data_IF_169970490421
#
_entry.id   IF_169970490421
#
_cell.length_a   1.000
_cell.length_b   1.000
_cell.length_c   1.000
_cell.angle_alpha   90.00
_cell.angle_beta   90.00
_cell.angle_gamma   90.00
#
_symmetry.space_group_name_H-M   'P 1'
#
loop_
_entity.id
_entity.type
_entity.pdbx_description
1 polymer ?
#
# COMPACT_ATOMS: atom_id res chain seq x y z
N UNK A 1 -41.82 -8.37 -33.06
CA UNK A 1 -40.99 -8.29 -31.68
C UNK A 1 -41.02 -6.35 -31.31
N UNK A 2 -41.60 -5.74 -30.79
CA UNK A 2 -41.37 -4.67 -30.50
C UNK A 2 -39.90 -4.29 -29.86
N UNK A 3 -39.78 -3.40 -30.05
CA UNK A 3 -37.90 -2.75 -29.05
C UNK A 3 -38.18 -2.98 -27.79
N UNK A 4 -39.53 -2.74 -26.71
CA UNK A 4 -39.82 -3.40 -25.63
C UNK A 4 -39.32 -4.39 -24.91
N UNK A 5 -40.07 -5.49 -26.21
CA UNK A 5 -39.82 -7.12 -26.34
C UNK A 5 -38.40 -7.36 -26.49
N UNK A 6 -37.39 -6.56 -26.75
CA UNK A 6 -36.24 -6.95 -27.42
C UNK A 6 -35.40 -6.57 -25.76
N UNK A 7 -35.62 -4.98 -25.11
CA UNK A 7 -35.17 -4.60 -24.28
C UNK A 7 -35.23 -5.37 -22.96
N UNK A 8 -37.26 -5.98 -22.71
CA UNK A 8 -37.13 -6.93 -21.76
C UNK A 8 -36.00 -8.04 -21.78
N UNK A 9 -36.43 -8.65 -23.28
CA UNK A 9 -34.91 -9.79 -23.50
C UNK A 9 -33.37 -9.86 -22.85
N UNK A 10 -33.16 -8.33 -23.33
CA UNK A 10 -32.12 -8.25 -23.27
C UNK A 10 -31.58 -8.22 -21.46
N UNK A 11 -32.37 -7.71 -20.68
CA UNK A 11 -32.04 -7.49 -19.44
C UNK A 11 -32.08 -8.62 -19.02
N UNK A 12 -30.65 -8.13 -17.82
CA UNK A 12 -29.63 -9.38 -16.76
C UNK A 12 -30.28 -9.56 -15.99
N UNK A 13 -30.78 -10.92 -15.60
CA UNK A 13 -31.57 -11.38 -14.79
C UNK A 13 -31.46 -10.60 -13.52
N UNK A 14 -32.64 -10.89 -12.58
CA UNK A 14 -33.56 -9.51 -11.62
C UNK A 14 -31.97 -9.67 -10.11
N UNK A 15 -31.60 -10.60 -9.86
CA UNK A 15 -30.59 -10.94 -8.98
C UNK A 15 -29.03 -10.63 -9.38
N UNK A 16 -28.63 -10.10 -10.74
CA UNK A 16 -27.70 -9.70 -10.96
C UNK A 16 -27.78 -7.82 -10.98
N UNK A 17 -29.00 -7.71 -11.42
CA UNK A 17 -29.18 -6.23 -11.06
C UNK A 17 -29.67 -5.76 -9.54
N UNK A 18 -29.90 -6.57 -8.78
CA UNK A 18 -30.11 -6.32 -7.34
C UNK A 18 -28.53 -6.54 -6.81
N UNK A 19 -27.48 -7.54 -7.26
CA UNK A 19 -25.98 -7.17 -6.97
C UNK A 19 -25.67 -5.75 -6.99
N UNK A 20 -25.88 -5.18 -8.32
CA UNK A 20 -25.23 -4.36 -8.96
C UNK A 20 -25.63 -3.44 -8.63
N UNK A 21 -27.03 -3.31 -8.64
CA UNK A 21 -27.54 -2.03 -7.69
C UNK A 21 -27.42 -1.89 -6.12
N UNK A 22 -27.31 -3.28 -5.58
CA UNK A 22 -27.08 -3.37 -3.91
C UNK A 22 -25.19 -2.26 -4.01
N UNK A 23 -24.24 -3.18 -5.28
CA UNK A 23 -22.94 -2.16 -5.20
C UNK A 23 -22.99 -0.86 -5.19
N UNK A 24 -23.48 -0.28 -6.52
CA UNK A 24 -23.49 1.22 -6.73
C UNK A 24 -24.06 1.99 -5.70
N UNK A 25 -24.83 1.40 -5.00
CA UNK A 25 -25.55 2.36 -3.22
C UNK A 25 -24.50 2.05 -2.43
N UNK A 26 -23.42 1.03 -2.74
CA UNK A 26 -22.37 1.06 -1.36
C UNK A 26 -21.26 1.80 -1.79
N UNK A 27 -21.09 2.40 -2.99
CA UNK A 27 -20.45 3.03 -3.82
C UNK A 27 -20.96 4.63 -3.86
N UNK A 28 -21.68 4.68 -2.25
CA UNK A 28 -22.84 6.31 -2.60
C UNK A 28 -23.48 6.99 -3.68
N UNK A 29 -23.78 5.72 -4.78
CA UNK A 29 -23.89 6.25 -5.86
C UNK A 29 -26.16 6.60 -5.66
N UNK A 30 -26.82 7.89 -5.93
CA UNK A 30 -27.91 8.09 -5.90
C UNK A 30 -28.79 6.90 -6.45
N UNK A 31 -29.27 6.24 -5.60
CA UNK A 31 -30.44 5.81 -6.75
C UNK A 31 -31.32 6.10 -7.78
N UNK A 32 -31.22 7.73 -7.55
CA UNK A 32 -32.18 8.54 -8.52
C UNK A 32 -31.42 8.70 -9.96
N UNK A 33 -30.19 8.39 -9.88
CA UNK A 33 -29.42 8.43 -10.98
C UNK A 33 -28.93 7.48 -11.80
N UNK A 34 -29.25 6.00 -11.10
CA UNK A 34 -29.66 4.71 -12.07
C UNK A 34 -30.69 4.54 -13.11
N UNK A 35 -30.10 4.17 -14.15
CA UNK A 35 -31.08 4.02 -15.08
C UNK A 35 -30.42 2.59 -15.79
N UNK A 36 -31.51 1.70 -16.43
CA UNK A 36 -31.01 0.21 -16.69
C UNK A 36 -31.69 0.15 -17.92
N UNK A 37 -30.76 0.34 -19.26
CA UNK A 37 -31.69 -0.07 -20.54
C UNK A 37 -31.33 -0.95 -21.06
N UNK A 38 -32.09 -2.04 -20.93
CA UNK A 38 -32.11 -3.24 -21.93
C UNK A 38 -30.48 -4.07 -20.73
N UNK A 39 -29.51 -3.99 -21.58
CA UNK A 39 -28.31 -4.63 -21.04
C UNK A 39 -27.27 -3.73 -20.84
N UNK A 40 -27.66 -2.92 -20.82
CA UNK A 40 -26.75 -1.47 -19.92
C UNK A 40 -27.22 -0.89 -18.85
N UNK A 41 -26.51 -0.28 -17.79
CA UNK A 41 -26.66 0.61 -16.53
C UNK A 41 -25.76 1.49 -16.85
N UNK A 42 -26.38 2.79 -16.49
CA UNK A 42 -26.50 4.20 -16.32
C UNK A 42 -26.28 4.83 -15.86
N UNK A 43 -25.04 5.75 -14.37
CA UNK A 43 -25.67 5.74 -13.28
C UNK A 43 -24.90 7.42 -13.14
N UNK A 44 -24.56 8.49 -12.68
CA UNK A 44 -23.89 9.21 -12.58
C UNK A 44 -23.02 9.17 -11.00
N UNK A 45 -21.64 9.59 -11.17
CA UNK A 45 -21.25 9.54 -9.83
C UNK A 45 -20.17 11.06 -10.02
N UNK A 46 -19.93 11.39 -8.72
CA UNK A 46 -18.98 12.37 -8.70
C UNK A 46 -17.52 11.89 -8.94
N UNK A 47 -16.62 12.50 -9.38
CA UNK A 47 -14.81 12.18 -9.52
C UNK A 47 -14.56 11.76 -8.49
N UNK A 48 -14.37 12.38 -7.52
CA UNK A 48 -14.44 11.64 -6.00
C UNK A 48 -14.95 10.52 -5.84
N UNK A 49 -16.10 9.57 -6.50
CA UNK A 49 -17.04 8.67 -6.12
C UNK A 49 -16.00 7.76 -6.95
N UNK A 50 -16.04 8.29 -8.33
CA UNK A 50 -14.90 7.16 -9.69
C UNK A 50 -14.06 6.77 -9.47
N UNK A 51 -13.09 8.20 -8.86
CA UNK A 51 -11.52 8.27 -8.75
C UNK A 51 -11.42 8.94 -7.11
N UNK A 52 -9.95 8.04 -6.46
CA UNK A 52 -10.11 8.34 -5.03
C UNK A 52 -8.98 9.40 -5.10
N UNK A 53 -9.77 11.20 -5.56
CA UNK A 53 -8.56 11.92 -5.77
C UNK A 53 -7.66 12.62 -4.28
N UNK A 54 -6.66 13.24 -4.20
CA UNK A 54 -6.01 13.55 -3.02
C UNK A 54 -6.95 14.65 -1.91
N UNK A 55 -7.60 15.23 -2.49
CA UNK A 55 -8.90 16.39 -1.87
C UNK A 55 -10.12 15.68 -1.49
N UNK A 56 -10.14 14.20 -1.82
CA UNK A 56 -11.49 13.42 -1.41
C UNK A 56 -10.62 12.64 -0.06
N UNK A 57 -9.54 12.22 -0.44
CA UNK A 57 -8.35 11.46 1.13
C UNK A 57 -8.40 12.20 2.11
N UNK A 58 -8.36 13.69 1.74
CA UNK A 58 -8.16 14.58 2.58
C UNK A 58 -8.78 15.14 3.59
N UNK A 59 -10.01 14.87 2.99
CA UNK A 59 -11.80 15.11 3.23
C UNK A 59 -12.27 14.31 4.10
N UNK A 60 -12.26 12.80 3.75
CA UNK A 60 -12.40 11.65 4.41
C UNK A 60 -11.36 11.50 5.64
N UNK A 61 -10.25 11.64 5.56
CA UNK A 61 -9.30 11.30 7.10
C UNK A 61 -9.42 12.89 7.45
N UNK A 62 -10.37 14.05 7.60
CA UNK A 62 -10.36 15.45 8.25
C UNK A 62 -9.16 16.01 8.16
N UNK A 63 -8.14 15.81 7.07
CA UNK A 63 -6.53 16.57 6.66
C UNK A 63 -6.91 17.97 6.37
N UNK A 64 -8.01 18.36 5.75
CA UNK A 64 -8.17 19.65 5.04
C UNK A 64 -7.45 20.41 5.44
N UNK A 65 -7.31 21.29 6.39
CA UNK A 65 -6.77 22.38 7.37
C UNK A 65 -4.88 21.48 7.48
N UNK A 66 -4.96 20.77 7.60
CA UNK A 66 -3.43 20.05 7.89
C UNK A 66 -2.43 20.40 6.98
N UNK A 67 -1.40 20.94 7.41
CA UNK A 67 -0.33 21.13 6.70
C UNK A 67 0.96 20.83 7.53
N UNK A 68 2.28 20.23 6.65
CA UNK A 68 3.14 20.10 7.55
C UNK A 68 3.82 21.71 8.01
N UNK A 69 4.52 21.55 9.10
CA UNK A 69 4.86 22.87 9.96
C UNK A 69 5.92 22.93 9.29
N UNK A 70 6.68 23.86 9.13
CA UNK A 70 7.97 24.56 8.27
C UNK A 70 9.44 24.25 9.27
N UNK A 71 10.15 23.23 9.49
CA UNK A 71 11.27 22.55 9.31
C UNK A 71 12.02 22.06 9.04
N UNK A 72 13.02 22.02 9.17
CA UNK A 72 14.30 21.29 8.24
C UNK A 72 14.17 19.63 8.71
N UNK A 73 13.54 19.26 9.68
CA UNK A 73 13.42 17.72 10.15
C UNK A 73 12.09 17.39 9.55
N UNK A 74 11.45 18.05 8.96
CA UNK A 74 9.92 17.70 8.67
C UNK A 74 9.90 17.59 7.23
N UNK A 75 10.75 16.61 7.04
CA UNK A 75 10.92 15.85 5.68
C UNK A 75 10.66 14.70 5.80
N UNK A 76 10.36 13.93 4.63
CA UNK A 76 8.90 12.88 4.27
C UNK A 76 10.60 12.07 3.32
N UNK A 77 10.61 10.67 3.97
CA UNK A 77 11.38 9.52 2.67
C UNK A 77 10.80 8.92 2.17
N UNK A 78 10.97 9.04 0.80
CA UNK A 78 10.26 7.72 0.61
C UNK A 78 11.04 7.13 -0.97
N UNK A 79 10.72 5.45 0.17
CA UNK A 79 11.87 4.65 -0.80
C UNK A 79 11.55 3.63 -2.13
N UNK A 80 12.09 3.91 -2.99
CA UNK A 80 11.81 2.90 -4.49
C UNK A 80 13.09 2.04 -4.53
N UNK A 81 12.49 0.69 -4.70
CA UNK A 81 13.06 -0.32 -5.15
C UNK A 81 13.02 -1.16 -6.37
N UNK A 82 11.97 -0.57 -7.10
CA UNK A 82 11.98 -1.41 -8.19
C UNK A 82 12.58 -1.00 -9.40
N UNK A 83 13.47 0.02 -9.70
CA UNK A 83 14.37 0.32 -10.74
C UNK A 83 13.21 1.26 -11.27
N UNK A 84 12.43 2.05 -10.83
CA UNK A 84 11.22 2.79 -11.58
C UNK A 84 11.80 4.34 -10.89
N UNK A 85 11.57 5.09 -11.90
CA UNK A 85 12.39 6.36 -12.08
C UNK A 85 11.13 7.59 -11.28
N UNK A 86 11.52 8.41 -10.61
CA UNK A 86 10.74 9.08 -9.86
C UNK A 86 10.53 10.42 -10.78
N UNK A 87 9.20 10.43 -11.60
CA UNK A 87 9.26 11.49 -12.77
C UNK A 87 8.75 12.93 -12.35
N UNK A 88 9.42 13.96 -12.16
CA UNK A 88 9.19 14.96 -11.99
C UNK A 88 8.06 15.70 -12.92
N UNK A 89 7.59 15.36 -14.36
CA UNK A 89 7.17 16.45 -15.08
C UNK A 89 5.67 15.20 -14.89
N UNK A 90 5.89 14.03 -14.86
CA UNK A 90 3.91 13.55 -14.55
C UNK A 90 3.64 14.22 -12.83
N UNK A 91 4.09 13.79 -12.35
CA UNK A 91 4.04 14.47 -10.51
C UNK A 91 3.68 16.08 -10.74
N UNK A 92 4.35 17.41 -11.60
CA UNK A 92 3.71 18.20 -11.95
C UNK A 92 2.42 17.89 -12.74
N UNK A 93 2.28 17.42 -13.65
CA UNK A 93 0.90 17.71 -14.68
C UNK A 93 -0.08 16.52 -13.61
N UNK A 94 0.53 16.10 -12.56
CA UNK A 94 -0.66 15.55 -11.89
C UNK A 94 -1.37 16.66 -10.98
N UNK A 95 -0.27 17.22 -10.08
CA UNK A 95 -0.74 18.22 -9.09
C UNK A 95 -1.52 19.09 -9.94
N UNK A 96 -0.96 19.73 -11.22
CA UNK A 96 -1.82 20.80 -12.29
C UNK A 96 -3.62 20.40 -12.29
N UNK A 97 -4.16 18.63 -12.33
CA UNK A 97 -4.92 18.00 -12.50
C UNK A 97 -5.84 18.26 -10.95
N UNK A 98 -5.03 17.26 -10.16
CA UNK A 98 -5.69 17.01 -9.21
C UNK A 98 -5.78 17.45 -7.60
N UNK A 99 -4.65 18.00 -7.53
CA UNK A 99 -4.12 19.32 -6.69
C UNK A 99 -3.46 20.59 -6.72
N UNK A 100 -4.69 21.48 -7.79
CA UNK A 100 -4.09 22.40 -8.48
C UNK A 100 -3.48 23.73 -7.55
N UNK A 101 -3.82 23.88 -6.14
CA UNK A 101 -3.24 24.37 -5.00
C UNK A 101 -2.19 24.01 -4.15
N UNK A 102 -1.50 22.92 -4.89
CA UNK A 102 -0.29 22.87 -4.04
C UNK A 102 0.93 22.60 -5.57
N UNK A 103 0.29 22.90 -6.52
CA UNK A 103 1.61 23.11 -7.81
C UNK A 103 2.90 23.60 -7.66
N UNK A 104 3.14 23.71 -6.43
CA UNK A 104 4.69 23.93 -5.93
C UNK A 104 5.17 22.80 -5.36
N UNK A 105 4.87 22.04 -4.80
CA UNK A 105 5.16 20.84 -4.23
C UNK A 105 6.37 20.52 -5.26
N UNK A 106 7.36 19.96 -4.54
CA UNK A 106 8.48 19.54 -5.94
C UNK A 106 9.32 18.50 -4.73
N UNK A 107 10.03 17.56 -4.74
CA UNK A 107 10.64 16.38 -4.35
C UNK A 107 12.49 16.09 -4.67
N UNK A 108 12.98 15.78 -4.02
CA UNK A 108 14.34 15.47 -4.41
C UNK A 108 14.70 14.34 -4.40
N UNK A 109 15.78 13.85 -5.27
CA UNK A 109 16.21 12.28 -5.47
C UNK A 109 17.24 12.19 -5.13
N UNK A 110 17.74 10.77 -4.40
CA UNK A 110 18.81 10.30 -3.82
C UNK A 110 19.06 8.90 -4.39
N UNK A 111 20.20 8.61 -4.88
CA UNK A 111 20.74 7.52 -4.95
C UNK A 111 21.33 6.48 -4.21
N UNK A 112 21.10 5.53 -3.87
CA UNK A 112 21.72 4.36 -2.83
C UNK A 112 22.33 3.31 -3.46
N UNK A 113 23.36 2.90 -3.63
CA UNK A 113 23.80 1.76 -3.80
C UNK A 113 23.57 1.11 -5.35
N UNK A 114 23.82 2.56 -6.19
CA UNK A 114 23.95 2.70 -7.63
C UNK A 114 22.07 2.60 -8.32
N UNK A 115 21.20 3.40 -7.50
CA UNK A 115 20.39 3.49 -7.78
C UNK A 115 19.80 4.08 -9.14
N UNK A 116 19.29 3.43 -9.91
CA UNK A 116 18.93 4.99 -10.97
C UNK A 116 17.62 5.68 -11.16
N UNK A 117 17.23 6.96 -11.33
CA UNK A 117 16.24 7.49 -11.30
C UNK A 117 16.43 8.21 -12.74
N UNK A 118 16.17 7.44 -13.97
CA UNK A 118 16.12 7.72 -15.37
C UNK A 118 14.70 8.62 -15.97
N UNK A 119 14.47 9.51 -15.69
CA UNK A 119 12.90 9.88 -16.02
C UNK A 119 12.61 9.88 -17.59
N UNK A 120 13.36 9.62 -18.18
CA UNK A 120 13.47 9.43 -19.83
C UNK A 120 13.34 8.16 -20.44
N UNK A 121 13.50 7.12 -19.26
CA UNK A 121 13.06 5.71 -19.21
C UNK A 121 11.47 5.30 -20.12
N UNK A 122 11.46 4.29 -20.80
CA UNK A 122 10.12 3.99 -21.06
C UNK A 122 9.11 2.70 -20.35
N UNK A 123 10.34 2.56 -19.67
CA UNK A 123 10.15 1.21 -18.12
C UNK A 123 9.03 2.07 -17.51
N UNK A 124 8.41 1.24 -17.04
CA UNK A 124 7.14 1.71 -16.11
C UNK A 124 7.39 2.26 -14.82
N UNK A 125 6.49 3.30 -14.09
CA UNK A 125 6.98 4.06 -12.85
C UNK A 125 5.86 4.37 -12.16
N UNK A 126 4.87 3.13 -12.18
CA UNK A 126 3.53 3.32 -11.44
C UNK A 126 3.94 3.83 -10.01
N UNK A 127 4.69 2.67 -9.33
CA UNK A 127 5.22 2.31 -8.17
C UNK A 127 5.22 3.65 -7.64
N UNK A 128 6.45 4.17 -8.18
CA UNK A 128 7.27 5.50 -7.57
C UNK A 128 6.28 7.04 -7.97
N UNK A 129 5.78 6.79 -8.79
CA UNK A 129 4.99 7.61 -9.47
C UNK A 129 3.72 7.64 -8.44
N UNK A 130 2.84 6.78 -8.02
CA UNK A 130 1.71 6.46 -7.15
C UNK A 130 2.09 6.93 -5.41
N UNK A 131 3.50 6.38 -5.15
CA UNK A 131 4.11 6.81 -4.01
C UNK A 131 4.56 8.17 -3.87
N UNK A 132 4.85 8.96 -4.63
CA UNK A 132 5.29 10.55 -5.26
C UNK A 132 4.16 11.44 -5.08
N UNK A 133 2.97 10.97 -5.76
CA UNK A 133 1.76 11.65 -6.35
C UNK A 133 0.88 11.79 -4.96
N UNK A 134 0.70 10.85 -4.06
CA UNK A 134 -0.21 10.71 -3.33
C UNK A 134 0.44 11.44 -1.82
N UNK A 135 1.62 10.89 -1.65
CA UNK A 135 2.82 11.10 -0.59
C UNK A 135 2.41 13.15 -0.78
N UNK A 136 2.91 13.73 -1.47
CA UNK A 136 2.86 14.53 -1.50
C UNK A 136 1.63 15.50 -1.56
N UNK A 137 0.99 15.16 -2.34
CA UNK A 137 -0.90 15.62 -2.21
C UNK A 137 -1.30 15.64 -0.63
N UNK A 138 -1.14 14.44 -0.06
CA UNK A 138 -1.47 13.81 1.50
C UNK A 138 -1.22 15.20 2.60
N UNK A 139 0.96 15.05 2.40
CA UNK A 139 1.23 15.76 3.06
C UNK A 139 1.80 17.05 2.87
N UNK A 140 0.70 18.15 2.57
CA UNK A 140 1.35 19.58 2.18
C UNK A 140 2.21 20.13 2.66
N UNK A 141 3.01 20.66 1.83
CA UNK A 141 4.39 21.68 2.36
C UNK A 141 5.45 20.25 3.03
N UNK A 142 5.25 19.27 2.78
CA UNK A 142 6.45 18.39 3.16
C UNK A 142 7.29 18.33 2.34
N UNK A 143 8.83 18.29 3.04
CA UNK A 143 10.15 18.55 1.95
C UNK A 143 10.26 17.24 1.92
N UNK A 144 10.09 16.45 0.53
CA UNK A 144 10.09 15.05 0.16
C UNK A 144 11.58 14.57 -0.51
N UNK A 145 12.12 13.69 -0.09
CA UNK A 145 13.12 12.95 -0.89
C UNK A 145 12.58 11.39 -1.29
N UNK A 146 13.18 11.30 -2.36
CA UNK A 146 12.88 9.57 -2.95
C UNK A 146 14.13 8.79 -3.21
N UNK A 147 14.11 8.10 -2.57
CA UNK A 147 15.96 7.18 -2.52
C UNK A 147 15.52 6.33 -3.28
N UNK A 148 15.79 6.58 -4.22
CA UNK A 148 16.20 5.04 -5.59
C UNK A 148 17.25 4.10 -4.93
N UNK A 149 16.64 2.91 -4.62
CA UNK A 149 17.77 2.30 -3.91
C UNK A 149 18.14 0.66 -5.04
N UNK A 150 19.56 1.19 -5.59
CA UNK A 150 19.86 -0.14 -6.72
C UNK A 150 20.07 -1.68 -5.46
N UNK A 151 20.10 -2.78 -5.77
CA UNK A 151 20.41 -4.17 -5.45
C UNK A 151 19.16 -4.99 -5.20
N UNK A 152 19.20 -6.14 -4.91
CA UNK A 152 18.17 -7.20 -4.47
C UNK A 152 18.67 -8.17 -3.03
N UNK A 153 17.29 -8.30 -2.37
CA UNK A 153 18.19 -8.88 -0.81
C UNK A 153 17.66 -10.12 -0.84
N UNK A 154 18.44 -11.35 -0.02
CA UNK A 154 18.24 -12.60 0.05
C UNK A 154 16.83 -12.99 -0.05
N UNK A 155 17.24 -14.37 -0.77
CA UNK A 155 15.77 -14.83 -0.86
C UNK A 155 15.63 -16.75 -0.40
N UNK A 156 14.88 -16.72 0.01
CA UNK A 156 14.31 -18.36 0.52
C UNK A 156 13.92 -18.68 -0.29
N UNK A 157 13.69 -19.84 -1.02
CA UNK A 157 12.60 -20.01 -2.37
C UNK A 157 11.41 -20.58 -1.81
N UNK A 158 10.36 -20.36 -2.34
CA UNK A 158 9.02 -21.01 -1.99
C UNK A 158 8.41 -21.60 -3.60
N UNK A 159 7.09 -22.44 -3.35
CA UNK A 159 6.99 -22.46 -4.63
C UNK A 159 6.40 -21.06 -5.50
N UNK A 160 5.64 -20.22 -5.41
CA UNK A 160 5.63 -19.38 -5.64
C UNK A 160 6.98 -17.97 -6.63
N UNK A 161 8.27 -17.81 -5.83
CA UNK A 161 9.57 -16.90 -5.82
C UNK A 161 10.28 -17.48 -6.88
N UNK A 162 11.35 -16.94 -7.44
CA UNK A 162 12.26 -17.51 -8.24
C UNK A 162 13.17 -18.45 -7.62
N UNK A 163 13.62 -19.29 -8.40
CA UNK A 163 15.32 -20.15 -7.71
C UNK A 163 16.06 -19.32 -6.91
N UNK A 164 17.14 -20.13 -6.08
CA UNK A 164 17.98 -19.78 -5.98
C UNK A 164 18.87 -18.85 -6.92
N UNK A 165 19.67 -17.27 -6.85
CA UNK A 165 19.95 -16.70 -7.52
C UNK A 165 19.18 -15.67 -8.30
N UNK A 166 17.68 -15.38 -8.49
CA UNK A 166 17.18 -14.45 -9.02
C UNK A 166 16.56 -13.51 -8.04
N UNK A 167 17.17 -13.10 -7.09
CA UNK A 167 15.97 -12.39 -6.12
C UNK A 167 15.46 -11.34 -6.95
N UNK A 168 14.11 -10.79 -5.73
CA UNK A 168 13.48 -9.76 -6.68
C UNK A 168 13.19 -8.95 -5.07
N UNK A 169 13.70 -9.64 -4.00
CA UNK A 169 13.46 -8.95 -2.65
C UNK A 169 14.32 -7.71 -2.51
N UNK A 170 13.85 -6.85 -1.67
CA UNK A 170 13.96 -5.56 -1.86
C UNK A 170 15.62 -5.47 -1.07
N UNK A 171 16.28 -4.26 -1.48
CA UNK A 171 17.39 -4.61 -1.32
C UNK A 171 17.47 -3.32 0.11
N UNK A 172 16.33 -3.55 1.27
CA UNK A 172 16.31 -3.20 2.36
C UNK A 172 17.61 -2.73 3.07
N UNK A 173 18.77 -3.50 3.57
CA UNK A 173 19.93 -3.08 4.12
C UNK A 173 20.75 -2.11 3.49
N UNK A 174 20.61 -2.13 2.44
CA UNK A 174 21.19 -1.06 1.46
C UNK A 174 21.16 0.52 1.99
N UNK A 175 19.87 0.71 2.10
CA UNK A 175 19.42 1.99 2.21
C UNK A 175 19.01 2.21 3.27
N UNK A 176 18.87 0.95 4.84
CA UNK A 176 18.86 1.54 6.09
C UNK A 176 20.20 1.65 6.51
N UNK A 177 21.42 1.18 5.81
CA UNK A 177 22.54 1.48 6.44
C UNK A 177 23.21 3.12 5.73
N UNK A 178 22.56 3.16 4.92
CA UNK A 178 22.59 4.63 4.23
C UNK A 178 22.10 5.66 4.98
N UNK A 179 20.89 5.73 5.71
CA UNK A 179 20.38 6.15 6.85
C UNK A 179 20.90 6.26 7.75
N UNK A 180 21.01 5.27 8.35
CA UNK A 180 22.34 5.23 9.78
C UNK A 180 23.36 5.56 9.83
N UNK A 181 23.76 5.63 8.54
CA UNK A 181 24.87 6.45 8.44
C UNK A 181 25.06 8.17 8.61
N UNK A 182 23.56 8.65 8.28
CA UNK A 182 23.38 10.14 8.12
C UNK A 182 23.39 10.79 9.82
N UNK A 183 23.64 12.12 9.88
CA UNK A 183 23.63 12.52 11.10
C UNK A 183 21.94 12.68 11.17
N UNK A 184 21.65 12.94 12.49
CA UNK A 184 20.04 12.96 12.90
C UNK A 184 19.43 14.71 12.14
N UNK A 185 20.10 15.09 12.02
CA UNK A 185 19.23 16.43 11.09
C UNK A 185 19.11 15.88 9.42
N UNK A 186 19.63 15.00 8.60
CA UNK A 186 19.56 14.72 7.48
C UNK A 186 18.46 13.29 7.24
N UNK A 187 17.99 12.66 8.92
CA UNK A 187 17.01 12.19 8.74
C UNK A 187 15.88 12.29 8.46
N UNK A 188 14.99 11.65 7.56
CA UNK A 188 13.49 11.85 7.21
C UNK A 188 12.74 11.78 8.48
N UNK A 189 11.79 13.15 8.83
CA UNK A 189 10.90 12.45 10.31
C UNK A 189 10.44 11.60 9.96
N UNK A 190 9.75 11.09 8.64
CA UNK A 190 9.05 10.01 8.15
C UNK A 190 9.40 9.51 7.05
N UNK A 191 9.61 8.12 7.19
CA UNK A 191 9.98 7.18 5.66
C UNK A 191 8.71 6.31 5.66
N UNK A 192 8.35 6.11 4.29
CA UNK A 192 7.25 5.29 3.79
C UNK A 192 7.67 4.36 3.02
N UNK A 193 7.60 3.08 3.04
CA UNK A 193 7.95 2.19 2.54
C UNK A 193 6.96 1.13 1.59
N UNK A 194 6.14 0.98 0.21
CA UNK A 194 5.34 0.56 0.18
C UNK A 194 5.91 -0.75 -0.60
N UNK A 195 6.69 -1.87 0.37
CA UNK A 195 7.27 -2.81 -0.58
C UNK A 195 6.99 -4.15 0.23
N UNK A 196 7.16 -5.08 0.25
CA UNK A 196 7.27 -6.08 1.21
C UNK A 196 7.33 -7.78 0.53
N UNK A 197 7.79 -8.79 1.16
CA UNK A 197 7.68 -10.35 0.73
C UNK A 197 7.25 -11.01 1.72
N UNK A 198 6.78 -12.26 1.70
CA UNK A 198 6.34 -13.28 2.26
C UNK A 198 7.45 -13.70 3.49
N UNK A 199 6.96 -13.27 4.90
CA UNK A 199 7.92 -13.95 5.85
C UNK A 199 9.21 -14.75 5.61
N UNK A 200 7.99 -15.89 5.46
CA UNK A 200 8.71 -17.46 5.07
C UNK A 200 10.03 -17.33 3.60
N UNK A 201 9.69 -16.25 2.83
CA UNK A 201 10.83 -16.00 1.22
C UNK A 201 12.02 -14.73 1.65
N UNK A 202 11.97 -14.40 3.63
CA UNK A 202 13.19 -13.89 3.96
C UNK A 202 13.93 -14.25 5.23
N UNK A 203 15.01 -14.68 4.61
CA UNK A 203 16.27 -15.56 5.89
C UNK A 203 16.06 -14.65 7.29
N UNK A 204 16.05 -15.61 8.09
CA UNK A 204 15.20 -14.98 9.28
C UNK A 204 16.30 -13.88 10.26
N UNK A 205 17.72 -13.88 9.81
CA UNK A 205 18.61 -13.44 10.21
C UNK A 205 18.70 -12.05 9.37
N UNK A 206 18.43 -11.70 7.72
CA UNK A 206 18.41 -11.19 7.25
C UNK A 206 17.18 -9.96 8.04
N UNK A 207 16.00 -10.51 7.77
CA UNK A 207 14.94 -9.88 8.55
C UNK A 207 14.80 -9.54 10.24
N UNK A 208 15.89 -10.04 10.95
CA UNK A 208 15.94 -9.59 12.10
C UNK A 208 17.13 -8.74 12.26
N UNK A 209 17.97 -8.07 11.34
CA UNK A 209 19.29 -6.96 11.24
C UNK A 209 18.20 -6.31 10.70
N UNK A 210 17.36 -6.22 9.72
CA UNK A 210 16.88 -5.15 9.18
C UNK A 210 15.63 -4.73 9.75
N UNK A 211 15.17 -5.19 10.88
CA UNK A 211 14.49 -4.64 11.92
C UNK A 211 15.09 -4.41 13.19
N UNK A 212 15.89 -4.53 13.84
CA UNK A 212 16.84 -3.98 14.23
C UNK A 212 17.57 -2.59 13.94
N UNK A 213 17.37 -2.23 12.55
CA UNK A 213 18.35 -0.79 11.93
C UNK A 213 17.06 -0.05 11.90
N UNK A 214 15.87 -0.94 11.85
CA UNK A 214 14.33 0.26 12.19
C UNK A 214 13.73 0.05 13.49
N UNK A 215 14.12 -0.42 14.56
CA UNK A 215 14.30 -0.27 15.58
C UNK A 215 15.52 1.00 16.09
N UNK A 216 16.67 1.01 15.50
CA UNK A 216 17.61 2.15 16.03
C UNK A 216 17.12 3.42 15.09
N UNK A 217 16.57 3.47 13.71
CA UNK A 217 16.43 4.92 13.07
C UNK A 217 14.79 5.44 14.14
N UNK A 218 14.04 4.31 14.20
CA UNK A 218 13.08 4.57 14.82
C UNK A 218 13.40 5.27 16.46
N UNK A 219 14.29 4.87 17.37
CA UNK A 219 15.25 5.27 18.31
C UNK A 219 15.63 6.82 18.40
N UNK A 220 16.07 7.12 16.88
CA UNK A 220 16.80 8.12 16.35
C UNK A 220 15.25 9.48 15.52
N UNK A 221 14.11 9.11 15.90
CA UNK A 221 12.70 9.94 15.55
C UNK A 221 12.30 9.64 14.68
N UNK A 222 12.68 8.56 13.24
CA UNK A 222 11.90 8.30 12.88
C UNK A 222 10.89 7.25 12.66
N UNK A 223 10.12 7.65 12.28
CA UNK A 223 8.73 7.22 12.23
C UNK A 223 8.59 6.36 10.55
N UNK A 224 8.47 5.22 10.64
CA UNK A 224 8.55 4.02 10.01
C UNK A 224 7.67 3.44 9.38
N UNK A 225 6.97 4.01 8.45
CA UNK A 225 5.41 3.42 7.59
C UNK A 225 5.54 2.60 6.60
N UNK A 226 5.15 0.93 6.46
CA UNK A 226 4.65 -0.30 5.87
C UNK A 226 3.76 -0.43 5.43
N UNK A 227 3.77 -0.43 3.63
CA UNK A 227 2.56 -1.80 3.32
C UNK A 227 2.59 -2.64 3.68
N UNK A 228 1.12 -3.20 4.34
CA UNK A 228 0.72 -4.61 4.73
C UNK A 228 0.98 -5.72 3.91
N UNK A 229 0.74 -5.44 2.46
CA UNK A 229 0.50 -6.43 1.48
C UNK A 229 -0.69 -6.25 0.79
N UNK A 230 -0.96 -6.84 -0.16
CA UNK A 230 -1.76 -6.59 -1.60
C UNK A 230 -2.12 -8.44 -1.59
N UNK A 231 -1.59 -9.41 -0.94
CA UNK A 231 -2.19 -10.96 -1.00
C UNK A 231 -3.19 -11.42 -0.08
N UNK A 232 -3.95 -10.72 0.96
CA UNK A 232 -4.72 -11.06 1.77
C UNK A 232 -3.73 -11.66 2.78
N UNK A 233 -4.15 -12.59 3.92
CA UNK A 233 -3.97 -13.66 4.65
C UNK A 233 -2.73 -14.87 4.06
N UNK A 234 -3.43 -15.12 2.76
CA UNK A 234 -2.66 -16.10 2.55
C UNK A 234 -1.34 -15.95 1.39
N UNK A 235 -0.89 -14.84 1.02
CA UNK A 235 -0.24 -14.47 0.06
C UNK A 235 -0.29 -15.07 -1.12
N UNK A 236 0.66 -15.37 -1.59
CA UNK A 236 0.30 -16.35 -3.11
C UNK A 236 0.47 -17.65 -3.66
N UNK A 237 0.76 -18.34 -2.10
CA UNK A 237 0.35 -19.68 -2.07
C UNK A 237 -0.54 -20.45 -1.21
N UNK A 238 -0.48 -19.48 0.21
CA UNK A 238 -1.27 -20.31 1.41
C UNK A 238 -0.79 -21.73 1.90
N UNK A 239 0.97 -21.70 1.49
CA UNK A 239 1.50 -23.24 2.18
C UNK A 239 3.09 -22.29 2.55
N UNK A 240 3.40 -23.64 3.45
CA UNK A 240 4.78 -23.52 3.49
C UNK A 240 6.16 -23.82 2.69
N UNK A 241 6.91 -23.58 2.86
CA UNK A 241 8.23 -23.53 1.64
C UNK A 241 9.22 -24.50 2.60
N UNK A 242 8.85 -24.64 3.73
CA UNK A 242 9.66 -26.11 4.39
C UNK A 242 9.44 -27.78 3.76
N UNK A 243 9.07 -27.88 2.50
CA UNK A 243 8.63 -29.18 2.03
C UNK A 243 7.88 -29.95 2.34
N UNK A 244 7.02 -29.14 3.33
CA UNK A 244 5.98 -29.78 3.37
C UNK A 244 4.65 -29.47 3.05
N UNK A 245 4.31 -28.17 2.39
CA UNK A 245 3.59 -27.76 1.50
C UNK A 245 1.87 -27.74 2.66
N UNK A 246 2.53 -27.35 4.05
CA UNK A 246 1.29 -27.41 4.57
C UNK A 246 0.22 -26.22 4.88
N UNK A 247 -0.92 -26.22 4.40
CA UNK A 247 -1.73 -25.06 4.35
C UNK A 247 -1.66 -24.20 5.79
N UNK A 248 -1.54 -22.48 5.18
CA UNK A 248 -0.92 -21.64 6.50
C UNK A 248 -1.22 -20.14 5.62
N UNK A 249 -1.22 -19.59 6.61
CA UNK A 249 -1.80 -17.69 6.40
C UNK A 249 -0.23 -17.76 6.60
N UNK A 250 0.36 -16.48 5.59
CA UNK A 250 1.43 -16.33 5.11
C UNK A 250 1.51 -14.28 5.16
N UNK A 251 2.13 -14.44 6.74
CA UNK A 251 2.66 -12.79 7.31
C UNK A 251 3.56 -12.33 5.86
N UNK A 252 3.29 -11.02 5.73
CA UNK A 252 4.34 -10.49 5.16
C UNK A 252 5.64 -9.83 6.03
N UNK A 253 6.74 -9.51 5.43
CA UNK A 253 8.09 -8.74 5.93
C UNK A 253 7.99 -7.77 5.10
N UNK A 254 8.26 -6.44 5.81
CA UNK A 254 8.23 -6.03 7.03
C UNK A 254 7.23 -5.62 7.90
N UNK A 255 5.99 -5.68 7.31
CA UNK A 255 4.43 -5.84 8.21
C UNK A 255 5.04 -6.55 9.40
N UNK A 256 5.96 -7.60 9.48
CA UNK A 256 5.91 -8.49 10.54
C UNK A 256 6.54 -7.99 11.51
N UNK A 257 7.39 -6.87 11.31
CA UNK A 257 8.16 -6.16 12.32
C UNK A 257 7.83 -5.20 13.45
N UNK A 258 8.06 -5.73 14.99
CA UNK A 258 7.50 -4.75 15.71
C UNK A 258 8.01 -3.27 15.91
N UNK A 259 9.02 -2.87 15.20
CA UNK A 259 9.17 -1.34 14.85
C UNK A 259 9.14 -0.53 13.87
N UNK A 260 8.51 -1.15 13.43
CA UNK A 260 7.48 -0.56 12.30
C UNK A 260 6.04 -0.11 12.12
N UNK A 261 5.42 0.56 11.53
CA UNK A 261 3.56 0.75 11.72
C UNK A 261 3.42 0.47 10.12
N UNK A 262 2.65 -1.01 10.41
CA UNK A 262 2.00 -1.49 8.86
C UNK A 262 1.04 -0.82 8.84
N UNK A 263 -0.05 -0.82 7.46
CA UNK A 263 -0.71 -0.39 6.99
C UNK A 263 -1.47 -1.46 6.16
N UNK A 264 -2.46 -1.39 6.14
CA UNK A 264 -3.76 -2.24 5.56
C UNK A 264 -4.80 -1.50 4.59
N UNK A 265 -5.27 -2.02 3.94
CA UNK A 265 -6.10 -1.30 3.01
C UNK A 265 -7.87 -1.22 3.40
N UNK A 266 -8.39 -0.66 3.11
CA UNK A 266 -10.02 -0.04 3.30
C UNK A 266 -10.55 -0.08 1.59
N UNK A 267 -11.81 -0.11 1.10
CA UNK A 267 -12.39 0.33 0.36
C UNK A 267 -13.84 0.97 0.60
N UNK A 268 -14.01 1.74 -0.34
CA UNK A 268 -16.26 2.22 0.00
C UNK A 268 -15.48 3.32 0.87
N UNK A 269 -16.55 4.63 1.15
CA UNK A 269 -16.18 5.64 1.46
C UNK A 269 -17.39 5.46 2.69
N UNK A 270 -18.41 5.10 2.85
CA UNK A 270 -19.25 5.23 3.80
C UNK A 270 -20.20 4.14 3.64
N UNK A 271 -19.93 2.75 4.50
CA UNK A 271 -18.25 3.06 5.97
C UNK A 271 -17.44 1.96 4.40
N UNK A 272 -16.49 2.43 5.00
CA UNK A 272 -14.86 1.95 4.75
C UNK A 272 -14.96 0.64 5.37
N UNK A 273 -14.59 -0.31 4.47
CA UNK A 273 -14.37 -2.03 4.77
C UNK A 273 -13.02 -2.46 4.51
N UNK A 274 -12.60 -3.84 5.10
CA UNK A 274 -11.72 -4.05 4.52
C UNK A 274 -11.11 -4.50 3.06
N UNK A 275 -10.39 -4.33 2.60
CA UNK A 275 -10.10 -4.71 1.23
C UNK A 275 -9.56 -5.73 0.81
N UNK A 276 -10.25 -6.56 0.13
CA UNK A 276 -10.15 -8.55 -0.03
C UNK A 276 -8.55 -8.70 -0.20
N UNK A 277 -7.99 -7.71 -0.78
CA UNK A 277 -6.08 -7.97 -0.94
C UNK A 277 -5.48 -7.26 0.75
N UNK A 278 -6.10 -6.63 1.20
CA UNK A 278 -5.18 -6.37 2.34
C UNK A 278 -4.56 -7.36 3.14
N UNK A 279 -3.38 -7.43 3.47
CA UNK A 279 -2.76 -7.97 4.16
C UNK A 279 -2.81 -8.11 5.30
N UNK A 280 -2.79 -9.38 6.24
CA UNK A 280 -3.50 -8.90 8.03
C UNK A 280 -2.91 -10.64 8.29
N UNK A 281 -2.50 -10.53 9.30
CA UNK A 281 -2.17 -11.91 10.32
C UNK A 281 -1.71 -11.52 11.39
N UNK A 282 -0.49 -12.84 11.68
CA UNK A 282 0.51 -12.85 12.64
C UNK A 282 1.68 -13.30 12.26
N UNK A 283 2.94 -12.56 12.53
CA UNK A 283 4.33 -13.27 12.51
C UNK A 283 4.37 -14.56 12.58
N UNK A 284 5.64 -15.27 11.83
CA UNK A 284 5.58 -16.34 12.35
C UNK A 284 7.51 -15.99 12.97
N UNK A 285 7.97 -15.55 12.80
CA UNK A 285 9.40 -14.79 13.06
C UNK A 285 9.13 -13.82 14.23
N UNK A 286 8.49 -12.78 14.51
CA UNK A 286 8.41 -11.80 15.42
C UNK A 286 7.79 -11.94 16.63
N UNK A 287 7.77 -11.98 18.06
CA UNK A 287 6.73 -12.29 18.91
C UNK A 287 5.62 -11.19 19.08
N UNK A 288 5.18 -11.58 19.49
CA UNK A 288 3.97 -10.02 19.68
C UNK A 288 4.59 -9.22 21.31
N UNK A 289 4.63 -7.85 20.47
CA UNK A 289 5.21 -6.84 21.58
C UNK A 289 4.08 -6.35 22.83
N UNK A 290 4.30 -6.14 23.76
CA UNK A 290 3.37 -6.10 24.87
C UNK A 290 2.41 -4.59 24.34
N UNK A 291 2.90 -3.60 23.31
CA UNK A 291 2.01 -2.60 23.41
C UNK A 291 0.83 -3.14 22.71
N UNK A 292 0.87 -4.27 22.03
CA UNK A 292 -0.40 -5.03 21.02
C UNK A 292 -1.28 -6.30 21.99
N UNK A 293 -0.43 -6.31 22.93
CA UNK A 293 -1.00 -7.58 23.57
C UNK A 293 -2.52 -7.70 23.58
N UNK A 294 -2.83 -6.78 24.54
CA UNK A 294 -4.80 -6.18 24.43
C UNK A 294 -5.37 -6.37 23.63
N UNK A 295 -4.74 -5.54 22.59
CA UNK A 295 -5.66 -5.77 21.43
C UNK A 295 -5.85 -6.96 20.65
N UNK A 296 -4.51 -7.86 20.33
CA UNK A 296 -4.83 -8.99 19.75
C UNK A 296 -5.40 -9.91 20.95
N UNK A 297 -5.33 -9.78 22.55
CA UNK A 297 -6.17 -10.94 22.69
C UNK A 297 -7.55 -10.68 22.89
N UNK A 298 -7.87 -9.61 22.67
CA UNK A 298 -9.78 -9.35 22.74
C UNK A 298 -9.72 -9.93 21.60
N UNK A 299 -9.32 -9.63 20.23
CA UNK A 299 -9.26 -10.44 18.73
C UNK A 299 -9.41 -11.77 18.83
N UNK A 300 -8.65 -12.45 19.52
CA UNK A 300 -8.33 -13.58 19.47
C UNK A 300 -9.69 -14.32 20.23
N UNK A 301 -9.73 -13.75 21.47
CA UNK A 301 -11.11 -14.45 21.77
C UNK A 301 -12.47 -14.46 21.02
N UNK A 302 -12.32 -12.94 20.19
CA UNK A 302 -13.52 -12.91 19.47
C UNK A 302 -13.46 -14.34 17.69
N UNK A 303 -12.40 -14.08 17.38
CA UNK A 303 -12.14 -15.18 16.54
C UNK A 303 -12.24 -16.73 16.81
N UNK A 304 -12.04 -16.78 18.37
CA UNK A 304 -11.93 -18.14 18.97
C UNK A 304 -11.46 -19.54 18.12
N UNK A 305 -12.09 -20.56 18.09
CA UNK A 305 -11.59 -21.96 17.17
C UNK A 305 -11.10 -21.65 15.56
N UNK A 306 -11.89 -20.01 14.90
CA UNK A 306 -11.63 -20.28 13.59
C UNK A 306 -10.38 -20.04 13.22
N UNK A 307 -9.87 -20.75 12.11
CA UNK A 307 -8.60 -20.86 11.49
C UNK A 307 -7.03 -21.42 12.43
N UNK A 308 -7.72 -22.26 13.42
CA UNK A 308 -6.60 -22.53 14.51
C UNK A 308 -6.01 -23.40 13.66
N UNK A 309 -4.84 -23.46 13.86
CA UNK A 309 -3.33 -24.34 13.13
C UNK A 309 -2.77 -23.53 12.05
N UNK A 310 -3.61 -22.23 11.25
CA UNK A 310 -3.33 -22.00 9.89
C UNK A 310 -2.34 -20.50 10.56
N UNK A 311 -2.19 -19.53 11.50
CA UNK A 311 -1.78 -19.07 11.99
C UNK A 311 -0.73 -18.53 13.28
N UNK A 312 0.27 -18.11 13.79
CA UNK A 312 0.67 -18.05 15.19
C UNK A 312 0.23 -16.88 15.79
N UNK A 313 -0.41 -17.38 16.94
CA UNK A 313 -1.44 -16.59 18.03
C UNK A 313 -0.66 -15.76 18.90
N UNK A 314 0.81 -16.57 18.67
CA UNK A 314 1.77 -15.63 19.32
C UNK A 314 2.72 -14.49 19.00
N UNK A 315 2.35 -14.41 17.49
CA UNK A 315 2.88 -13.54 16.57
C UNK A 315 2.86 -11.69 16.58
N UNK A 316 3.75 -10.87 16.36
CA UNK A 316 3.04 -9.90 16.05
C UNK A 316 2.12 -9.55 14.86
N UNK A 317 1.00 -9.24 15.48
CA UNK A 317 -0.48 -9.04 15.07
C UNK A 317 -0.35 -7.66 13.66
N UNK A 318 -0.77 -8.15 12.29
CA UNK A 318 -0.81 -7.16 11.20
C UNK A 318 -2.27 -6.84 10.94
N UNK A 319 -2.71 -5.50 10.66
CA UNK A 319 -1.63 -4.05 10.39
C UNK A 319 -1.90 -3.56 11.97
N UNK A 320 -1.13 -2.45 12.02
CA UNK A 320 -1.32 -1.67 12.87
C UNK A 320 -2.57 -0.69 12.94
N UNK A 321 -2.95 0.02 11.36
CA UNK A 321 -3.68 0.38 10.86
C UNK A 321 -4.34 0.74 9.87
N UNK A 322 -5.12 1.02 9.14
CA UNK A 322 -5.44 1.05 7.67
C UNK A 322 -5.95 2.23 6.98
N UNK A 323 -5.86 2.36 5.68
CA UNK A 323 -6.21 3.36 4.82
C UNK A 323 -6.58 3.21 3.50
N UNK A 324 -7.34 3.97 2.81
CA UNK A 324 -8.13 4.00 1.01
C UNK A 324 -6.67 3.13 1.09
N UNK A 325 -7.52 1.49 -0.21
CA UNK A 325 -5.80 1.60 -0.78
C UNK A 325 -6.43 0.45 -2.24
N UNK A 326 -7.62 1.64 -2.78
CA UNK A 326 -8.75 1.19 -4.24
C UNK A 326 -8.36 2.47 -4.87
N UNK A 327 -8.65 2.11 -6.16
CA UNK A 327 -9.02 3.51 -7.20
C UNK A 327 -8.48 4.62 -6.75
N UNK A 328 -7.11 4.18 -6.68
CA UNK A 328 -6.07 5.45 -6.92
C UNK A 328 -5.89 6.20 -8.14
N UNK A 329 -5.82 7.24 -8.65
CA UNK A 329 -6.02 7.27 -10.45
C UNK A 329 -4.46 7.66 -10.28
N UNK A 330 -3.06 7.34 -11.05
CA UNK A 330 -1.91 8.24 -10.97
C UNK A 330 -1.64 8.25 -12.61
N UNK A 331 -0.83 9.23 -12.59
CA UNK A 331 0.22 9.30 -14.05
C UNK A 331 1.30 8.96 -14.03
N UNK A 332 1.44 8.05 -15.48
CA UNK A 332 2.65 7.70 -15.35
C UNK A 332 3.03 7.86 -17.18
N UNK A 333 4.20 8.12 -17.62
CA UNK A 333 4.29 8.14 -19.06
C UNK A 333 3.60 9.24 -19.37
N UNK A 334 2.88 9.83 -18.62
CA UNK A 334 1.98 10.96 -19.69
C UNK A 334 0.64 9.93 -19.93
N UNK A 335 0.54 9.07 -19.14
CA UNK A 335 -0.98 8.13 -19.19
C UNK A 335 -1.65 8.57 -17.69
N UNK A 336 -3.08 8.34 -17.77
CA UNK A 336 -3.38 8.11 -16.42
C UNK A 336 -3.74 6.82 -16.00
N UNK A 337 -3.28 5.79 -15.30
CA UNK A 337 -4.13 4.68 -14.48
C UNK A 337 -4.38 4.11 -13.40
N UNK A 338 -5.48 3.74 -13.39
CA UNK A 338 -5.67 3.64 -12.08
C UNK A 338 -4.98 2.16 -11.61
N UNK A 339 -5.27 2.26 -9.95
CA UNK A 339 -4.26 1.49 -9.16
C UNK A 339 -4.50 1.44 -7.91
N UNK A 340 -4.64 0.30 -7.50
CA UNK A 340 -4.68 -0.14 -5.97
C UNK A 340 -4.14 -1.20 -5.11
N UNK A 341 -3.80 -1.57 -3.76
CA UNK A 341 -2.88 -2.01 -3.48
C UNK A 341 -2.82 -1.01 -1.98
N UNK A 342 -1.89 -1.88 -0.69
CA UNK A 342 -1.95 -1.08 0.16
C UNK A 342 -0.38 -0.52 0.56
N UNK A 343 0.27 0.04 -0.76
CA UNK A 343 1.58 0.88 -1.04
C UNK A 343 1.42 2.14 -1.45
#
# INVERSE_FOLDING_TARGET
MKQVDVDQFLRPPAVVLDQLTTWLKEEAISPATIQIYANWITFEASVSQAELTPQCLRQLYGLDSVTAAPDVRNQLGIAGFLDQSARHSDFQLFLEEYDPGQTDANFSVVSINNGVNDEHSSHNSVEASLDLQYSLSIAYHAMATFYSTGGRGPVVPDGGHPRAGNSTNEPYLEQLHYLASLPDENLPAVLTMSYGEPEQTVPAAYATAVCDLFAQLGARGVSIIFSSGDSGPGGNTCETNDGSARSKFLPEFPAGCPFITAVGGVQGLNPERGAGFSGGGFSDLFQRPTYQDHAVKEFLEQLGSQWQGLYNPKGRGIPDVSAQSNHFIVRDHGLYVQVGGTR
#
